data_IF_806470114423
#
_entry.id   IF_806470114423
#
_cell.length_a   1.000
_cell.length_b   1.000
_cell.length_c   1.000
_cell.angle_alpha   90.00
_cell.angle_beta   90.00
_cell.angle_gamma   90.00
#
_symmetry.space_group_name_H-M   'P 1'
#
loop_
_entity.id
_entity.type
_entity.pdbx_description
1 polymer ?
#
# COMPACT_ATOMS: atom_id res chain seq x y z
N UNK A 1 -17.15 23.65 25.82
CA UNK A 1 -16.95 22.42 26.19
C UNK A 1 -15.63 22.53 24.89
N UNK A 2 -14.23 22.04 25.47
CA UNK A 2 -13.13 22.25 24.55
C UNK A 2 -13.10 20.96 23.55
N UNK A 3 -13.81 21.13 22.21
CA UNK A 3 -13.67 20.36 20.85
C UNK A 3 -12.48 18.98 20.64
N UNK A 4 -11.79 19.46 21.17
CA UNK A 4 -10.05 18.82 21.12
C UNK A 4 -10.30 17.80 22.31
N UNK A 5 -10.72 18.06 23.41
CA UNK A 5 -10.71 17.24 24.68
C UNK A 5 -11.61 15.65 24.31
N UNK A 6 -10.44 14.88 25.04
CA UNK A 6 -11.10 13.38 25.00
C UNK A 6 -12.35 13.09 25.68
N UNK A 7 -13.34 12.18 24.79
CA UNK A 7 -14.57 11.74 25.64
C UNK A 7 -14.53 10.39 26.07
N UNK A 8 -12.86 9.96 26.12
CA UNK A 8 -12.75 8.73 26.73
C UNK A 8 -12.30 8.41 27.80
N UNK A 9 -12.23 7.48 28.04
CA UNK A 9 -11.36 7.44 29.58
C UNK A 9 -10.07 7.56 29.37
N UNK A 10 -9.12 7.70 30.38
CA UNK A 10 -7.84 8.23 29.94
C UNK A 10 -6.95 6.77 29.82
N UNK A 11 -7.48 5.70 30.68
CA UNK A 11 -6.77 4.28 30.44
C UNK A 11 -7.00 3.95 29.03
N UNK A 12 -8.09 4.19 27.89
CA UNK A 12 -9.03 4.25 26.43
C UNK A 12 -7.73 4.62 25.72
N UNK A 13 -7.34 6.11 26.01
CA UNK A 13 -6.45 7.27 25.68
C UNK A 13 -4.68 6.23 25.17
N UNK A 14 -4.78 5.69 26.37
CA UNK A 14 -3.24 5.48 26.75
C UNK A 14 -3.03 4.17 25.36
N UNK A 15 -3.98 3.68 25.92
CA UNK A 15 -4.27 1.85 24.79
C UNK A 15 -4.47 2.04 23.31
N UNK A 16 -5.67 3.65 23.06
CA UNK A 16 -5.26 3.87 21.37
C UNK A 16 -3.88 4.75 21.40
N UNK A 17 -3.03 5.35 21.82
CA UNK A 17 -1.72 5.54 21.76
C UNK A 17 -0.68 4.61 21.59
N UNK A 18 -0.57 3.59 22.65
CA UNK A 18 0.15 2.54 22.30
C UNK A 18 -0.40 2.09 20.91
N UNK A 19 -1.09 1.34 21.05
CA UNK A 19 -1.98 0.57 19.29
C UNK A 19 -1.45 1.55 18.58
N UNK A 20 -1.39 2.52 17.91
CA UNK A 20 -1.60 3.85 16.93
C UNK A 20 0.25 3.38 16.83
N UNK A 21 1.22 3.29 18.12
CA UNK A 21 2.50 3.12 18.19
C UNK A 21 3.24 1.94 17.32
N UNK A 22 2.32 0.94 17.75
CA UNK A 22 2.30 -0.29 17.30
C UNK A 22 2.48 0.04 15.93
N UNK A 23 1.28 -0.07 14.92
CA UNK A 23 1.13 0.38 13.96
C UNK A 23 1.40 1.21 12.96
N UNK A 24 2.05 2.34 13.54
CA UNK A 24 3.42 3.24 13.03
C UNK A 24 4.35 2.33 12.70
N UNK A 25 5.26 1.88 13.58
CA UNK A 25 6.18 0.89 13.78
C UNK A 25 5.85 -0.76 12.14
N UNK A 26 5.01 -1.28 12.49
CA UNK A 26 4.81 -1.92 11.65
C UNK A 26 4.40 -1.39 10.33
N UNK A 27 3.91 -0.62 10.35
CA UNK A 27 3.50 -0.15 8.89
C UNK A 27 4.49 0.50 8.27
N UNK A 28 5.68 1.20 8.52
CA UNK A 28 6.90 1.91 8.58
C UNK A 28 7.46 1.05 8.08
N UNK A 29 8.48 0.06 9.07
CA UNK A 29 9.50 -1.25 9.13
C UNK A 29 8.51 -1.98 7.50
N UNK A 30 7.57 -2.31 7.55
CA UNK A 30 6.95 -3.36 6.42
C UNK A 30 6.78 -2.58 4.82
N UNK A 31 6.26 -1.35 5.33
CA UNK A 31 6.30 -0.75 3.85
C UNK A 31 7.82 -0.21 3.42
N UNK A 32 8.91 0.20 4.36
CA UNK A 32 10.83 0.41 3.88
C UNK A 32 11.15 -1.07 3.11
N UNK A 33 10.63 -1.85 3.67
CA UNK A 33 11.57 -3.07 3.46
C UNK A 33 10.41 -3.76 1.87
N UNK A 34 9.68 -3.12 1.60
CA UNK A 34 8.93 -3.40 0.10
C UNK A 34 9.77 -2.63 -0.68
N UNK A 35 9.63 -1.53 -0.12
CA UNK A 35 10.44 -0.23 -0.98
C UNK A 35 11.97 -0.91 -1.49
N UNK A 36 12.66 -1.23 -0.33
CA UNK A 36 14.26 -1.80 -0.34
C UNK A 36 14.29 -3.22 -0.98
N UNK A 37 12.93 -4.40 -1.17
CA UNK A 37 13.11 -4.87 -1.98
C UNK A 37 12.70 -4.81 -3.49
N UNK A 38 11.94 -3.89 -3.47
CA UNK A 38 11.83 -3.28 -5.07
C UNK A 38 12.96 -2.25 -5.70
N UNK A 39 13.54 -1.96 -4.63
CA UNK A 39 14.46 -1.28 -5.01
C UNK A 39 16.26 -2.18 -5.82
N UNK A 40 16.02 -3.49 -4.89
CA UNK A 40 17.25 -4.56 -5.14
C UNK A 40 16.68 -5.20 -6.63
N UNK A 41 15.35 -5.34 -6.77
CA UNK A 41 15.06 -6.26 -8.22
C UNK A 41 14.84 -4.94 -9.08
N UNK A 42 15.07 -3.61 -9.12
CA UNK A 42 14.60 -2.48 -9.67
C UNK A 42 14.59 -3.04 -11.72
N UNK A 43 15.96 -4.10 -11.79
CA UNK A 43 16.04 -4.38 -13.29
C UNK A 43 15.88 -5.83 -13.61
N UNK A 44 15.01 -6.35 -12.94
CA UNK A 44 14.01 -7.46 -12.91
C UNK A 44 12.46 -6.98 -13.22
N UNK A 45 12.00 -5.99 -12.23
CA UNK A 45 11.01 -5.52 -12.03
C UNK A 45 9.78 -4.85 -13.44
N UNK A 46 8.84 -5.50 -13.49
CA UNK A 46 7.74 -5.42 -14.52
C UNK A 46 6.94 -4.62 -14.38
N UNK A 47 6.28 -3.46 -15.69
CA UNK A 47 5.79 -2.54 -15.33
C UNK A 47 4.20 -2.70 -14.56
N UNK A 48 3.80 -3.85 -14.12
CA UNK A 48 2.62 -3.76 -12.95
C UNK A 48 3.03 -3.93 -12.04
N UNK A 49 4.42 -3.97 -11.49
CA UNK A 49 5.16 -4.10 -10.08
C UNK A 49 5.17 -2.72 -9.35
N UNK A 50 5.61 -1.59 -10.36
CA UNK A 50 5.03 -0.07 -10.00
C UNK A 50 4.25 -0.06 -8.95
N UNK A 51 2.74 -0.46 -9.31
CA UNK A 51 1.38 0.03 -8.49
C UNK A 51 1.92 -0.73 -6.91
N UNK A 52 2.64 -1.69 -6.71
CA UNK A 52 2.64 -2.47 -5.70
C UNK A 52 3.93 -1.21 -5.12
N UNK A 53 4.75 -1.09 -5.78
CA UNK A 53 5.70 0.36 -4.89
C UNK A 53 4.88 1.67 -4.80
N UNK A 54 4.17 1.84 -5.66
CA UNK A 54 3.40 3.31 -5.47
C UNK A 54 2.10 2.76 -3.99
N UNK A 55 1.92 1.90 -4.07
CA UNK A 55 0.94 1.26 -2.62
C UNK A 55 1.60 1.64 -1.13
N UNK A 56 2.94 0.65 -1.65
CA UNK A 56 3.80 1.18 -0.43
C UNK A 56 4.14 2.18 0.06
N UNK A 57 4.76 3.48 -1.13
CA UNK A 57 4.69 5.13 -0.93
C UNK A 57 3.39 5.59 -0.40
N UNK A 58 2.22 5.07 -0.74
CA UNK A 58 1.21 5.46 0.20
C UNK A 58 0.99 5.41 1.47
N UNK A 59 1.49 4.13 1.57
CA UNK A 59 1.01 3.59 3.37
C UNK A 59 2.13 4.20 3.81
N UNK A 60 3.62 4.27 3.62
CA UNK A 60 4.70 4.96 4.39
C UNK A 60 3.74 6.10 4.48
N UNK A 61 3.68 6.92 3.53
CA UNK A 61 3.32 8.38 3.71
C UNK A 61 1.98 8.66 4.32
N UNK A 62 1.10 7.90 4.64
CA UNK A 62 0.25 7.99 5.72
C UNK A 62 0.63 7.93 6.85
N UNK A 63 1.39 6.87 7.29
CA UNK A 63 2.07 6.36 8.48
C UNK A 63 2.96 7.42 9.11
N UNK A 64 3.72 8.10 8.36
CA UNK A 64 5.02 9.35 8.61
C UNK A 64 4.34 10.60 8.99
N UNK A 65 3.31 10.68 8.33
CA UNK A 65 2.34 12.26 8.23
C UNK A 65 1.44 12.07 9.29
N UNK A 66 0.25 11.03 9.64
CA UNK A 66 -0.28 11.27 10.48
C UNK A 66 -0.51 10.59 11.43
N UNK A 67 0.72 9.25 11.75
CA UNK A 67 0.60 8.51 13.38
C UNK A 67 1.52 9.39 14.35
N UNK A 68 2.81 9.77 14.47
CA UNK A 68 3.15 10.85 15.15
C UNK A 68 2.34 12.02 15.75
N UNK A 69 1.24 12.63 15.54
CA UNK A 69 0.46 13.31 15.70
C UNK A 69 -0.90 12.93 16.29
N UNK A 70 -1.29 11.74 16.02
CA UNK A 70 -2.66 10.96 16.23
C UNK A 70 -1.72 10.20 18.37
N UNK A 71 -0.42 9.87 18.00
CA UNK A 71 -0.51 8.84 19.29
C UNK A 71 -0.28 10.19 20.19
N UNK A 72 0.98 11.41 19.91
CA UNK A 72 1.14 12.45 20.81
C UNK A 72 -0.64 12.92 21.46
N UNK A 73 -1.34 13.20 20.90
CA UNK A 73 -2.69 13.39 20.78
C UNK A 73 -3.41 12.63 21.93
N UNK A 74 -3.25 11.34 21.89
CA UNK A 74 -3.92 10.31 22.36
C UNK A 74 -3.17 10.63 23.73
N UNK A 75 -1.79 10.37 23.55
CA UNK A 75 -1.20 10.08 25.26
C UNK A 75 -1.58 11.69 25.76
N UNK A 76 -1.58 12.33 25.29
CA UNK A 76 -1.86 14.19 25.88
C UNK A 76 -3.71 14.42 26.54
N UNK A 77 -4.16 13.26 25.96
CA UNK A 77 -5.83 12.64 26.41
C UNK A 77 -6.65 13.80 25.55
N UNK A 78 -6.15 14.97 24.64
CA UNK A 78 -6.98 16.32 23.77
C UNK A 78 -6.11 16.04 22.29
N UNK A 79 -6.35 17.00 21.63
CA UNK A 79 -6.24 16.78 20.29
C UNK A 79 -5.29 17.94 20.18
N UNK A 80 -3.68 17.65 19.60
CA UNK A 80 -2.99 18.76 20.17
C UNK A 80 -2.45 20.06 18.65
N UNK A 81 -2.38 20.90 18.64
CA UNK A 81 -1.69 21.83 17.52
C UNK A 81 -3.53 22.45 16.73
N UNK A 82 -4.44 22.23 17.18
CA UNK A 82 -5.60 22.90 17.08
C UNK A 82 -5.94 23.05 15.56
N UNK A 83 -6.69 24.03 15.14
CA UNK A 83 -7.85 23.67 13.61
C UNK A 83 -6.34 23.33 12.76
N UNK A 84 -5.71 24.02 12.83
CA UNK A 84 -4.55 24.21 11.37
C UNK A 84 -4.17 22.50 11.25
N UNK A 85 -3.78 21.89 12.69
CA UNK A 85 -3.56 20.48 12.71
C UNK A 85 -4.31 19.68 12.86
N UNK A 86 -5.86 19.76 13.08
CA UNK A 86 -7.07 19.01 12.82
C UNK A 86 -6.92 18.96 11.09
N UNK A 87 -7.34 20.15 10.27
CA UNK A 87 -6.78 20.00 8.96
C UNK A 87 -6.40 19.07 7.97
N UNK A 88 -4.79 19.50 9.16
CA UNK A 88 -3.71 18.95 7.75
C UNK A 88 -3.89 17.42 8.16
N UNK A 89 -4.42 17.34 8.96
CA UNK A 89 -4.56 15.57 9.31
C UNK A 89 -5.47 15.05 8.73
N UNK A 90 -6.47 15.23 8.71
CA UNK A 90 -8.00 14.74 8.35
C UNK A 90 -7.49 15.18 6.39
N UNK A 91 -6.86 16.20 6.05
CA UNK A 91 -6.91 15.86 4.20
C UNK A 91 -5.70 14.77 4.06
N UNK A 92 -4.49 14.89 4.55
CA UNK A 92 -3.73 13.49 4.91
C UNK A 92 -4.55 12.44 4.91
N UNK A 93 -5.06 12.01 5.51
CA UNK A 93 -5.50 10.92 5.93
C UNK A 93 -7.05 10.47 4.89
N UNK A 94 -7.41 11.28 4.61
CA UNK A 94 -8.49 11.31 3.24
C UNK A 94 -7.81 11.23 1.93
N UNK A 95 -6.58 11.85 1.93
CA UNK A 95 -5.50 12.04 0.47
C UNK A 95 -4.99 10.49 0.25
N UNK A 96 -4.07 9.88 1.58
CA UNK A 96 -4.03 9.04 0.93
C UNK A 96 -4.48 7.59 1.19
N UNK A 97 -5.91 7.79 1.73
CA UNK A 97 -6.75 6.82 1.73
C UNK A 97 -7.66 6.90 0.40
N UNK A 98 -7.92 7.68 -0.48
CA UNK A 98 -8.24 7.50 -1.63
C UNK A 98 -7.34 7.64 -2.85
N UNK A 99 -5.60 7.67 -2.34
CA UNK A 99 -4.84 7.24 -2.93
C UNK A 99 -4.75 5.76 -3.31
N UNK A 100 -4.68 5.01 -1.81
CA UNK A 100 -4.94 3.69 -1.71
C UNK A 100 -5.64 3.05 -2.57
N UNK A 101 -7.21 3.19 -1.92
CA UNK A 101 -8.16 2.53 -3.01
C UNK A 101 -7.98 2.89 -4.67
N UNK A 102 -7.58 3.71 -4.83
CA UNK A 102 -7.32 4.23 -6.76
C UNK A 102 -6.04 3.33 -7.11
N UNK A 103 -5.40 3.27 -6.29
CA UNK A 103 -4.72 2.46 -6.58
C UNK A 103 -4.26 0.16 -6.49
N UNK A 104 -5.20 0.29 -5.57
CA UNK A 104 -5.87 -0.73 -5.91
C UNK A 104 -6.81 -1.01 -7.00
N UNK A 105 -7.56 -0.22 -7.11
CA UNK A 105 -8.54 -0.25 -8.54
C UNK A 105 -7.48 -0.23 -9.56
N UNK A 106 -6.46 0.89 -10.13
CA UNK A 106 -5.57 0.29 -11.34
C UNK A 106 -5.03 -0.80 -11.14
N UNK A 107 -4.20 -1.12 -10.12
CA UNK A 107 -3.47 -2.89 -9.82
C UNK A 107 -4.53 -3.92 -10.39
N UNK A 108 -5.86 -3.63 -9.73
CA UNK A 108 -7.00 -4.82 -10.53
C UNK A 108 -6.95 -4.26 -12.07
N UNK A 109 -7.56 -3.55 -12.35
CA UNK A 109 -7.72 -3.51 -13.88
C UNK A 109 -6.16 -3.83 -14.97
N UNK A 110 -4.88 -2.74 -14.35
CA UNK A 110 -3.76 -3.74 -15.11
C UNK A 110 -3.76 -5.06 -14.96
N UNK A 111 -3.98 -5.82 -14.06
CA UNK A 111 -3.89 -7.29 -13.78
C UNK A 111 -4.88 -7.98 -14.46
N UNK A 112 -5.87 -7.73 -14.89
CA UNK A 112 -7.38 -7.71 -15.52
C UNK A 112 -6.46 -7.99 -17.00
N UNK A 113 -6.23 -6.77 -17.30
CA UNK A 113 -5.85 -6.57 -19.12
C UNK A 113 -4.54 -7.49 -19.15
N UNK A 114 -3.75 -7.22 -18.41
CA UNK A 114 -2.30 -8.33 -18.58
C UNK A 114 -2.93 -9.98 -18.71
N UNK A 115 -3.92 -10.26 -17.72
CA UNK A 115 -4.00 -11.81 -17.62
C UNK A 115 -5.39 -11.68 -18.98
N UNK A 116 -5.91 -11.17 -19.53
CA UNK A 116 -6.44 -11.50 -20.44
C UNK A 116 -5.79 -11.39 -21.87
N UNK A 117 -4.78 -10.72 -21.91
CA UNK A 117 -3.71 -10.75 -23.14
C UNK A 117 -2.71 -11.90 -23.00
N UNK A 118 -2.86 -12.55 -22.07
CA UNK A 118 -1.59 -13.83 -22.04
C UNK A 118 -0.84 -14.48 -23.11
N UNK A 119 -2.12 -14.65 -23.99
CA UNK A 119 -2.05 -15.39 -25.05
C UNK A 119 -1.20 -14.18 -26.44
N UNK A 120 -1.31 -12.98 -26.42
CA UNK A 120 -0.76 -11.55 -27.46
C UNK A 120 0.33 -10.71 -27.10
N UNK A 121 1.39 -11.62 -28.02
CA UNK A 121 2.77 -10.80 -27.81
C UNK A 121 2.03 -9.45 -27.91
N UNK A 122 1.57 -8.82 -28.46
CA UNK A 122 1.07 -7.16 -28.60
C UNK A 122 1.15 -6.21 -27.22
N UNK A 123 0.62 -6.68 -26.59
CA UNK A 123 -0.09 -5.67 -25.82
C UNK A 123 0.74 -5.52 -24.00
N UNK A 124 1.96 -5.54 -24.30
CA UNK A 124 2.82 -5.56 -22.97
C UNK A 124 2.29 -4.42 -22.73
N UNK A 125 1.80 -3.84 -21.20
CA UNK A 125 1.05 -2.50 -20.83
C UNK A 125 3.36 -1.98 -20.44
N UNK A 126 3.13 -0.76 -21.22
CA UNK A 126 4.20 -0.57 -21.10
C UNK A 126 4.39 0.70 -19.96
N UNK A 127 6.02 0.81 -19.25
CA UNK A 127 6.33 1.94 -18.32
C UNK A 127 5.70 2.73 -18.07
N UNK A 128 5.77 3.41 -19.26
CA UNK A 128 4.91 4.94 -19.48
C UNK A 128 3.68 4.99 -19.07
N UNK A 129 2.63 3.94 -19.64
CA UNK A 129 1.01 3.83 -19.31
C UNK A 129 0.87 3.73 -17.63
N UNK A 130 1.74 2.83 -17.37
CA UNK A 130 1.49 2.06 -15.40
C UNK A 130 1.97 3.65 -14.70
N UNK A 131 3.07 4.51 -15.21
CA UNK A 131 3.77 5.90 -14.93
C UNK A 131 2.35 6.43 -14.40
N UNK A 132 1.75 7.00 -15.77
CA UNK A 132 0.88 7.82 -15.76
C UNK A 132 -0.62 7.70 -14.92
N UNK A 133 -0.83 6.06 -14.62
CA UNK A 133 -1.79 5.53 -13.93
C UNK A 133 -1.36 5.98 -12.18
N UNK A 134 -0.02 5.56 -12.18
CA UNK A 134 0.23 6.64 -10.78
C UNK A 134 0.36 7.57 -10.49
N UNK A 135 0.51 8.59 -11.63
CA UNK A 135 0.33 9.91 -11.09
C UNK A 135 -1.25 10.15 -11.19
N UNK A 136 -2.30 9.47 -12.02
CA UNK A 136 -3.22 9.75 -11.78
C UNK A 136 -4.19 9.39 -10.64
N UNK A 137 -3.62 8.74 -9.97
CA UNK A 137 -4.35 8.18 -8.71
C UNK A 137 -3.89 8.76 -7.28
N UNK A 138 -2.66 9.73 -8.05
CA UNK A 138 -2.13 10.90 -6.94
C UNK A 138 -3.20 11.93 -7.27
N UNK A 139 -2.97 12.53 -8.51
CA UNK A 139 -4.06 13.79 -8.83
C UNK A 139 -5.54 13.08 -9.05
N UNK A 140 -6.10 12.16 -8.40
CA UNK A 140 -7.43 12.05 -8.27
C UNK A 140 -7.78 11.98 -6.29
N UNK A 141 -7.08 11.48 -5.88
CA UNK A 141 -6.37 12.23 -4.71
C UNK A 141 -6.22 13.49 -3.96
N UNK A 142 -5.43 14.05 -4.60
CA UNK A 142 -5.66 15.49 -4.32
C UNK A 142 -6.61 16.37 -4.24
N UNK A 143 -7.40 15.75 -6.01
CA UNK A 143 -8.40 16.84 -6.08
C UNK A 143 -9.69 16.39 -5.11
N UNK A 144 -10.20 14.70 -4.72
CA UNK A 144 -11.08 14.95 -3.75
C UNK A 144 -10.78 15.52 -2.19
N UNK A 145 -9.50 15.46 -1.62
CA UNK A 145 -8.79 16.14 -0.97
C UNK A 145 -8.51 17.46 -0.48
N UNK A 146 -8.97 18.24 -1.49
CA UNK A 146 -8.80 19.50 -1.88
C UNK A 146 -10.56 20.17 -1.55
N UNK A 147 -11.58 19.36 -1.83
CA UNK A 147 -13.02 19.66 -1.70
C UNK A 147 -13.37 20.54 -0.96
N UNK A 148 -12.75 19.72 0.67
CA UNK A 148 -13.73 20.36 1.59
C UNK A 148 -12.72 21.36 2.10
N UNK A 149 -11.61 21.81 1.68
CA UNK A 149 -10.58 23.28 1.88
C UNK A 149 -11.65 24.40 0.98
N UNK A 150 -12.30 23.64 0.07
CA UNK A 150 -12.95 24.74 -0.88
C UNK A 150 -14.28 24.96 -0.78
N UNK A 151 -14.67 24.33 0.76
CA UNK A 151 -16.08 24.66 1.04
C UNK A 151 -17.51 23.14 0.70
N UNK A 152 -16.52 22.46 -0.49
CA UNK A 152 -17.66 21.57 -0.75
C UNK A 152 -17.09 20.10 0.36
N UNK A 153 -18.03 20.04 1.57
CA UNK A 153 -17.25 19.26 2.35
C UNK A 153 -16.45 20.34 3.74
N UNK A 154 -16.53 19.89 4.57
CA UNK A 154 -15.56 20.00 6.16
C UNK A 154 -15.20 19.08 6.62
N UNK A 155 -13.98 19.25 7.01
CA UNK A 155 -12.96 18.83 8.02
C UNK A 155 -12.82 19.02 9.38
N UNK A 156 -12.95 18.48 10.55
CA UNK A 156 -12.94 18.68 11.55
C UNK A 156 -12.60 17.23 12.56
N UNK A 157 -12.85 17.90 14.01
CA UNK A 157 -12.55 16.48 15.32
C UNK A 157 -13.72 15.12 14.96
N UNK A 158 -13.15 14.19 15.75
CA UNK A 158 -14.04 12.74 15.60
C UNK A 158 -14.84 13.11 16.94
N UNK A 159 -15.86 12.25 17.32
CA UNK A 159 -16.26 12.63 18.22
C UNK A 159 -15.59 11.96 19.65
N UNK A 160 -14.38 11.02 19.75
CA UNK A 160 -13.71 11.24 20.53
C UNK A 160 -12.71 12.02 21.00
N UNK A 161 -12.37 13.22 20.07
CA UNK A 161 -11.61 13.98 20.58
C UNK A 161 -9.62 13.63 20.16
N UNK A 162 -9.76 12.41 19.75
CA UNK A 162 -8.45 12.07 19.69
C UNK A 162 -8.06 12.12 18.00
N UNK A 163 -8.71 12.53 16.99
CA UNK A 163 -8.60 12.30 15.62
C UNK A 163 -9.15 13.25 14.74
N UNK A 164 -9.12 13.33 13.47
CA UNK A 164 -9.48 14.40 12.95
C UNK A 164 -9.63 13.74 11.80
N UNK A 165 -10.92 14.21 10.64
CA UNK A 165 -11.51 13.22 9.67
C UNK A 165 -12.29 14.46 9.21
N UNK A 166 -13.17 14.03 8.21
CA UNK A 166 -14.61 14.84 7.65
C UNK A 166 -15.17 14.90 8.50
N UNK A 167 -16.05 16.33 8.63
CA UNK A 167 -17.22 16.23 9.94
C UNK A 167 -17.92 15.76 9.87
N UNK A 168 -18.55 14.39 10.11
CA UNK A 168 -19.41 14.07 9.36
C UNK A 168 -20.92 14.81 9.90
N UNK A 169 -20.79 14.96 11.41
CA UNK A 169 -22.42 15.67 11.87
C UNK A 169 -22.74 16.72 11.65
N UNK A 170 -21.80 17.82 11.22
CA UNK A 170 -21.80 18.72 10.70
C UNK A 170 -22.20 18.85 9.25
N UNK A 171 -22.29 17.98 8.30
CA UNK A 171 -22.42 17.86 7.14
C UNK A 171 -23.52 17.64 6.37
N UNK A 172 -24.60 17.12 7.74
CA UNK A 172 -26.10 16.66 7.03
C UNK A 172 -27.04 17.92 6.70
N UNK A 173 -26.77 19.43 6.49
CA UNK A 173 -26.99 20.41 5.80
C UNK A 173 -26.81 20.28 4.30
N UNK A 174 -25.34 21.05 4.71
CA UNK A 174 -24.68 21.44 3.36
C UNK A 174 -23.68 20.47 2.46
N UNK A 175 -23.55 19.42 3.40
CA UNK A 175 -22.18 18.04 3.24
C UNK A 175 -22.92 17.04 2.42
N UNK A 176 -23.91 17.06 2.52
CA UNK A 176 -24.46 15.22 1.86
C UNK A 176 -24.49 14.90 0.24
N UNK A 177 -24.14 15.92 -0.06
CA UNK A 177 -23.97 15.99 -1.68
C UNK A 177 -22.16 15.17 -2.24
N UNK A 178 -21.72 16.22 -1.15
CA UNK A 178 -20.38 15.56 -1.23
C UNK A 178 -19.65 13.98 -0.49
N UNK A 179 -20.66 13.76 0.71
CA UNK A 179 -20.61 12.99 1.15
C UNK A 179 -21.11 11.33 0.02
N UNK A 180 -22.08 11.77 -0.31
CA UNK A 180 -22.53 10.67 -1.52
C UNK A 180 -21.83 10.66 -2.36
N UNK A 181 -21.35 11.61 -3.08
CA UNK A 181 -20.42 11.28 -4.51
C UNK A 181 -18.81 11.01 -3.95
N UNK A 182 -18.57 11.31 -3.10
CA UNK A 182 -17.48 10.84 -2.17
C UNK A 182 -17.41 9.32 -2.38
N UNK A 183 -18.59 8.75 -1.52
CA UNK A 183 -18.45 7.18 -1.42
C UNK A 183 -18.74 6.58 -2.33
N UNK A 184 -19.43 7.42 -3.63
CA UNK A 184 -20.20 6.76 -4.89
C UNK A 184 -18.53 5.97 -5.73
N UNK A 185 -17.89 7.59 -5.40
CA UNK A 185 -16.33 8.01 -6.59
C UNK A 185 -15.44 6.79 -6.07
N UNK A 186 -15.38 6.68 -4.61
CA UNK A 186 -13.94 6.57 -3.98
C UNK A 186 -13.99 5.24 -3.31
N UNK A 187 -15.38 4.67 -2.75
CA UNK A 187 -15.74 3.36 -1.84
C UNK A 187 -16.16 2.42 -3.35
N UNK A 188 -17.66 2.91 -3.46
CA UNK A 188 -18.27 1.94 -3.97
C UNK A 188 -17.98 1.40 -5.54
N UNK A 189 -17.72 2.36 -6.69
CA UNK A 189 -17.08 2.47 -7.76
C UNK A 189 -15.94 1.24 -8.05
N UNK A 190 -15.01 1.94 -6.95
CA UNK A 190 -13.50 1.21 -6.78
C UNK A 190 -13.91 -0.15 -6.86
N UNK A 191 -15.12 -0.52 -5.96
CA UNK A 191 -15.15 -1.96 -5.29
C UNK A 191 -15.94 -2.81 -6.17
N UNK A 192 -16.49 -1.75 -6.97
CA UNK A 192 -17.29 -3.19 -7.82
C UNK A 192 -16.49 -3.04 -9.10
N UNK A 193 -15.51 -2.01 -9.63
CA UNK A 193 -14.83 -2.50 -10.58
C UNK A 193 -13.36 -3.92 -10.28
N UNK A 194 -12.96 -3.81 -8.89
CA UNK A 194 -11.86 -4.70 -8.52
C UNK A 194 -12.89 -5.96 -8.69
N UNK A 195 -13.93 -6.18 -8.19
CA UNK A 195 -14.88 -7.65 -8.46
C UNK A 195 -14.84 -7.62 -9.40
N UNK A 196 -15.08 -7.48 -10.35
CA UNK A 196 -15.41 -7.63 -11.49
C UNK A 196 -14.09 -7.78 -12.51
N UNK A 197 -12.79 -7.16 -12.09
CA UNK A 197 -11.58 -7.80 -12.92
C UNK A 197 -11.36 -8.98 -12.18
N UNK A 198 -11.34 -9.38 -10.70
CA UNK A 198 -10.85 -10.11 -10.37
C UNK A 198 -11.66 -11.74 -10.00
N UNK A 199 -13.22 -11.22 -10.44
CA UNK A 199 -14.00 -12.51 -11.15
C UNK A 199 -13.30 -12.68 -13.10
N UNK A 200 -13.21 -11.82 -13.62
CA UNK A 200 -12.77 -11.93 -15.15
C UNK A 200 -11.61 -12.71 -14.89
N UNK A 201 -10.70 -12.40 -14.45
CA UNK A 201 -9.36 -13.27 -14.10
C UNK A 201 -9.48 -14.54 -13.71
N UNK A 202 -10.10 -14.38 -12.69
CA UNK A 202 -10.62 -15.90 -12.31
C UNK A 202 -11.14 -17.26 -13.75
N UNK A 203 -12.07 -16.63 -13.74
CA UNK A 203 -12.91 -17.21 -15.35
C UNK A 203 -11.87 -17.42 -15.95
N UNK A 204 -11.22 -16.47 -16.64
CA UNK A 204 -10.24 -16.79 -17.20
C UNK A 204 -9.19 -17.79 -17.75
N UNK A 205 -8.70 -17.76 -16.25
CA UNK A 205 -7.57 -18.84 -15.27
C UNK A 205 -8.21 -20.10 -15.58
N UNK A 206 -10.00 -20.45 -14.88
CA UNK A 206 -10.33 -21.72 -15.34
C UNK A 206 -10.60 -21.83 -16.49
N UNK A 207 -10.54 -21.31 -17.58
CA UNK A 207 -10.67 -21.33 -18.69
C UNK A 207 -9.93 -22.06 -19.53
N UNK A 208 -8.33 -21.53 -18.96
CA UNK A 208 -7.27 -21.84 -19.67
C UNK A 208 -6.83 -23.44 -19.15
N UNK A 209 -7.09 -23.39 -17.24
CA UNK A 209 -7.25 -24.98 -16.82
C UNK A 209 -7.66 -26.04 -17.91
N UNK A 210 -8.57 -25.71 -17.88
CA UNK A 210 -9.85 -26.48 -18.46
C UNK A 210 -9.67 -27.19 -19.98
N UNK A 211 -8.67 -25.64 -20.84
CA UNK A 211 -8.64 -26.45 -22.07
C UNK A 211 -6.74 -26.88 -22.21
N UNK A 212 -6.16 -26.69 -21.48
CA UNK A 212 -4.92 -26.84 -21.08
C UNK A 212 -4.37 -28.66 -21.76
N UNK A 213 -3.79 -29.18 -22.10
CA UNK A 213 -3.29 -30.33 -22.96
C UNK A 213 -2.52 -30.79 -21.81
N UNK A 214 -2.32 -30.12 -20.46
CA UNK A 214 -1.37 -30.42 -19.16
C UNK A 214 0.04 -30.80 -19.37
N UNK A 215 0.41 -29.74 -19.97
CA UNK A 215 1.82 -29.17 -20.27
C UNK A 215 2.27 -28.38 -18.80
N UNK A 216 3.64 -29.18 -18.45
CA UNK A 216 3.93 -28.70 -16.87
C UNK A 216 4.15 -26.80 -17.28
N UNK A 217 4.86 -26.68 -18.17
CA UNK A 217 4.85 -24.95 -19.04
C UNK A 217 3.81 -24.18 -18.02
N UNK A 218 2.24 -24.62 -18.94
CA UNK A 218 1.08 -23.87 -18.64
C UNK A 218 0.43 -24.26 -17.28
N UNK A 219 0.89 -25.35 -16.22
CA UNK A 219 0.95 -25.33 -15.32
C UNK A 219 1.64 -24.40 -13.93
N UNK A 220 2.86 -24.12 -14.85
CA UNK A 220 3.38 -23.53 -13.80
C UNK A 220 3.02 -21.49 -13.49
N UNK A 221 2.36 -21.41 -14.60
CA UNK A 221 2.14 -20.26 -15.57
C UNK A 221 1.01 -19.76 -14.54
N UNK A 222 -0.05 -20.89 -14.55
CA UNK A 222 -1.21 -21.19 -13.54
C UNK A 222 -1.23 -20.68 -12.88
N UNK A 223 0.04 -21.55 -11.84
CA UNK A 223 0.05 -21.30 -10.66
C UNK A 223 0.83 -20.07 -10.24
N UNK A 224 1.62 -19.53 -10.94
CA UNK A 224 2.01 -18.45 -10.84
C UNK A 224 0.92 -17.03 -10.86
N UNK A 225 0.21 -17.04 -11.72
CA UNK A 225 -0.84 -16.33 -12.08
C UNK A 225 -1.63 -16.11 -10.74
N UNK A 226 -2.51 -17.66 -10.61
CA UNK A 226 -3.25 -17.73 -9.22
C UNK A 226 -2.60 -17.16 -8.12
N UNK A 227 -1.70 -17.61 -8.19
CA UNK A 227 -1.02 -16.69 -6.53
C UNK A 227 -0.64 -15.17 -6.73
N UNK A 228 -0.53 -14.25 -7.65
CA UNK A 228 -0.30 -12.91 -7.75
C UNK A 228 -2.03 -12.65 -7.41
N UNK A 229 -3.00 -13.46 -8.46
CA UNK A 229 -4.31 -13.08 -8.44
C UNK A 229 -4.51 -13.31 -6.67
N UNK A 230 -4.09 -14.09 -6.20
CA UNK A 230 -4.28 -14.08 -4.10
C UNK A 230 -4.15 -13.55 -3.36
N UNK A 231 -2.65 -12.82 -3.98
CA UNK A 231 -2.36 -11.75 -3.30
C UNK A 231 -3.14 -10.53 -3.32
N UNK A 232 -3.63 -9.59 -4.67
CA UNK A 232 -3.66 -8.59 -5.08
C UNK A 232 -5.76 -8.63 -4.80
N UNK A 233 -6.46 -10.11 -4.79
CA UNK A 233 -7.64 -9.75 -3.57
C UNK A 233 -7.48 -10.03 -2.25
N UNK A 234 -6.39 -10.49 -1.48
CA UNK A 234 -6.53 -10.11 -0.20
C UNK A 234 -6.11 -8.85 0.02
N UNK A 235 -5.17 -8.20 -0.51
CA UNK A 235 -4.91 -6.52 -0.36
C UNK A 235 -6.00 -5.88 -0.60
N UNK A 236 -6.91 -5.99 -1.65
CA UNK A 236 -7.58 -5.12 -1.57
C UNK A 236 -8.96 -5.53 -0.87
N UNK A 237 -9.62 -6.88 -1.07
CA UNK A 237 -10.30 -7.18 0.31
C UNK A 237 -10.30 -7.28 1.52
N UNK A 238 -8.95 -6.79 2.17
CA UNK A 238 -8.28 -6.39 3.51
C UNK A 238 -8.44 -5.00 3.29
N UNK A 239 -8.38 -3.84 2.51
CA UNK A 239 -8.53 -3.02 2.51
C UNK A 239 -9.67 -2.35 2.75
N UNK A 240 -10.66 -2.87 1.78
CA UNK A 240 -12.12 -2.75 1.58
C UNK A 240 -12.84 -3.17 2.82
N UNK A 241 -12.58 -4.48 3.33
CA UNK A 241 -12.59 -4.93 5.22
C UNK A 241 -12.77 -3.83 6.41
N UNK A 242 -11.49 -3.05 5.91
CA UNK A 242 -11.01 -2.48 6.94
C UNK A 242 -11.49 -1.31 7.00
N UNK A 243 -11.86 -0.46 5.99
CA UNK A 243 -12.55 0.83 5.78
C UNK A 243 -14.32 0.73 5.85
N UNK A 244 -15.15 -0.18 5.44
CA UNK A 244 -15.98 -0.66 5.80
C UNK A 244 -16.65 0.33 6.86
N UNK A 245 -16.46 -0.67 8.46
CA UNK A 245 -17.23 -0.13 9.31
C UNK A 245 -17.09 1.58 9.80
N UNK A 246 -15.94 2.00 9.25
CA UNK A 246 -15.85 3.05 9.36
C UNK A 246 -16.47 4.34 8.57
N UNK A 247 -17.11 3.66 7.20
CA UNK A 247 -18.09 4.20 5.86
C UNK A 247 -19.51 3.60 6.74
N UNK A 248 -19.45 2.81 7.39
CA UNK A 248 -20.66 2.84 7.82
C UNK A 248 -21.36 3.31 8.74
N UNK A 249 -20.52 3.88 9.73
CA UNK A 249 -20.47 4.58 10.70
C UNK A 249 -20.80 6.52 10.80
N UNK A 250 -19.94 6.32 9.83
CA UNK A 250 -19.43 7.79 8.92
C UNK A 250 -21.29 8.29 8.36
N UNK A 251 -21.35 7.23 7.29
CA UNK A 251 -23.00 7.04 6.38
C UNK A 251 -24.17 7.66 7.80
N UNK A 252 -23.65 6.25 9.09
CA UNK A 252 -25.29 6.81 10.64
C UNK A 252 -25.14 7.98 10.66
N UNK A 253 -24.08 8.43 11.37
CA UNK A 253 -23.77 9.81 12.02
C UNK A 253 -24.28 10.90 11.00
N UNK A 254 -24.38 10.72 9.53
CA UNK A 254 -25.18 11.62 8.36
C UNK A 254 -26.48 11.48 8.54
N UNK A 255 -27.31 10.60 8.61
CA UNK A 255 -28.77 9.79 8.74
C UNK A 255 -29.19 10.29 9.87
N UNK A 256 -28.35 9.57 11.18
CA UNK A 256 -29.27 9.92 12.17
C UNK A 256 -28.21 11.24 13.21
N UNK A 257 -28.85 11.20 14.42
CA UNK A 257 -28.33 12.21 15.31
C UNK A 257 -26.76 11.74 15.75
N UNK A 258 -25.82 12.17 15.08
CA UNK A 258 -24.45 11.45 15.78
C UNK A 258 -24.05 12.32 17.45
N UNK A 259 -24.81 12.81 18.29
CA UNK A 259 -24.62 12.72 19.71
C UNK A 259 -25.23 11.32 20.31
N UNK A 260 -26.14 10.62 19.13
CA UNK A 260 -26.59 9.45 20.10
C UNK A 260 -25.29 8.35 19.50
N UNK A 261 -24.30 8.68 18.77
CA UNK A 261 -23.42 7.31 18.92
C UNK A 261 -22.60 7.40 20.24
N UNK A 262 -22.09 6.36 21.01
CA UNK A 262 -21.23 6.20 22.00
C UNK A 262 -19.64 6.66 21.15
N UNK A 263 -18.65 7.50 21.77
CA UNK A 263 -17.62 7.84 21.13
C UNK A 263 -16.82 6.70 21.07
N UNK A 264 -16.91 5.25 21.73
CA UNK A 264 -16.51 3.97 21.59
C UNK A 264 -16.49 3.46 20.22
N UNK A 265 -18.10 3.62 19.87
CA UNK A 265 -18.31 2.93 18.64
C UNK A 265 -17.89 3.63 17.43
N UNK A 266 -17.78 5.08 17.39
CA UNK A 266 -16.58 5.89 16.28
C UNK A 266 -15.29 5.10 16.36
N UNK A 267 -14.56 5.12 17.43
CA UNK A 267 -13.19 5.31 17.55
C UNK A 267 -12.83 3.38 17.07
N UNK A 268 -13.85 2.42 17.72
CA UNK A 268 -13.22 1.25 17.14
C UNK A 268 -13.20 1.07 15.05
N UNK A 269 -13.45 1.43 14.42
CA UNK A 269 -13.82 1.67 12.99
C UNK A 269 -12.92 2.41 12.77
N UNK A 270 -12.57 3.68 13.47
CA UNK A 270 -11.43 4.36 12.72
C UNK A 270 -9.87 4.08 13.03
N UNK A 271 -10.06 2.86 14.44
CA UNK A 271 -8.84 2.35 14.49
C UNK A 271 -8.85 1.26 13.83
N UNK A 272 -9.63 0.46 13.08
CA UNK A 272 -9.55 -0.54 12.08
C UNK A 272 -9.49 0.02 11.23
N UNK A 273 -9.65 1.01 10.46
CA UNK A 273 -9.11 1.40 8.93
C UNK A 273 -7.88 2.08 8.86
N UNK A 274 -7.29 2.39 9.86
CA UNK A 274 -6.10 2.73 10.04
C UNK A 274 -4.97 1.94 9.80
N UNK A 275 -5.22 0.02 10.64
CA UNK A 275 -4.76 -0.87 10.60
C UNK A 275 -4.42 -1.40 9.52
N UNK A 276 -5.10 -0.99 8.24
CA UNK A 276 -5.14 -0.97 6.50
C UNK A 276 -3.91 -1.10 6.16
N UNK A 277 -3.13 0.22 6.68
CA UNK A 277 -1.58 0.40 6.28
C UNK A 277 -0.49 -0.67 6.27
N UNK A 278 -0.62 -1.54 7.20
CA UNK A 278 0.40 -2.81 7.80
C UNK A 278 -0.31 -4.01 7.14
N UNK A 279 -1.07 -4.32 6.52
CA UNK A 279 -1.45 -5.25 5.71
C UNK A 279 -0.99 -5.69 4.74
N UNK A 280 -0.75 -4.85 3.56
CA UNK A 280 -0.07 -4.79 2.37
C UNK A 280 1.39 -5.48 2.81
N UNK A 281 2.16 -5.67 3.67
CA UNK A 281 3.53 -6.03 3.65
C UNK A 281 3.83 -7.31 4.73
N UNK A 282 2.73 -7.54 5.49
CA UNK A 282 1.87 -8.77 6.21
C UNK A 282 1.41 -9.78 5.18
N UNK A 283 0.71 -9.20 3.94
CA UNK A 283 0.40 -10.15 2.95
C UNK A 283 1.54 -10.89 2.29
N UNK A 284 2.79 -9.90 1.72
CA UNK A 284 3.21 -10.20 0.83
C UNK A 284 4.32 -11.25 1.84
N UNK A 285 4.67 -10.99 3.13
CA UNK A 285 5.54 -11.56 3.40
C UNK A 285 4.76 -13.06 3.50
N UNK A 286 3.41 -12.96 4.06
CA UNK A 286 3.17 -14.93 3.90
C UNK A 286 3.14 -15.39 2.52
N UNK A 287 2.67 -14.61 1.72
CA UNK A 287 2.55 -15.25 0.28
C UNK A 287 3.78 -15.20 -0.87
N UNK A 288 5.07 -14.46 -0.31
CA UNK A 288 5.98 -14.48 -1.08
C UNK A 288 7.18 -14.64 -0.95
N UNK A 289 7.89 -15.96 -1.22
CA UNK A 289 8.90 -16.80 -0.86
C UNK A 289 9.88 -16.24 -1.16
N UNK A 290 10.07 -14.98 -2.24
CA UNK A 290 10.90 -13.98 -2.28
C UNK A 290 10.85 -13.36 -1.52
N UNK A 291 10.08 -12.43 -1.11
CA UNK A 291 10.05 -11.34 0.23
C UNK A 291 10.71 -11.88 1.72
N UNK A 292 10.25 -13.42 1.73
CA UNK A 292 10.36 -13.79 2.86
C UNK A 292 11.93 -14.01 2.95
N UNK A 293 12.68 -14.89 2.09
CA UNK A 293 13.90 -14.81 2.03
C UNK A 293 15.19 -12.93 1.93
N UNK A 294 14.35 -12.97 1.70
CA UNK A 294 15.01 -10.96 1.83
C UNK A 294 14.86 -10.33 3.36
N UNK A 295 13.47 -10.36 3.76
CA UNK A 295 13.25 -9.87 4.94
C UNK A 295 14.36 -10.89 6.43
N UNK A 296 14.67 -12.23 5.71
CA UNK A 296 15.15 -12.89 6.52
C UNK A 296 16.68 -12.93 6.01
N UNK A 297 17.41 -12.04 5.39
CA UNK A 297 18.57 -11.54 5.22
C UNK A 297 18.94 -10.51 5.88
N UNK A 298 17.88 -9.62 5.87
CA UNK A 298 17.87 -8.42 6.30
C UNK A 298 18.06 -8.21 7.77
N UNK A 299 17.14 -9.33 8.96
CA UNK A 299 17.34 -9.57 9.73
C UNK A 299 18.29 -10.06 10.21
N UNK A 300 19.20 -11.03 9.60
CA UNK A 300 20.53 -11.86 9.57
C UNK A 300 21.50 -10.74 9.68
N UNK A 301 21.56 -9.87 8.86
CA UNK A 301 22.56 -8.71 8.94
C UNK A 301 22.69 -7.41 9.93
N UNK A 302 21.35 -7.22 10.57
CA UNK A 302 21.30 -6.16 11.62
C UNK A 302 21.58 -7.40 12.67
N UNK A 303 21.08 -8.53 12.88
CA UNK A 303 21.35 -9.17 13.98
C UNK A 303 23.34 -9.52 14.45
N UNK A 304 23.44 -9.39 13.44
CA UNK A 304 25.29 -10.22 13.24
C UNK A 304 26.52 -8.86 12.99
N UNK A 305 25.57 -7.42 12.77
CA UNK A 305 26.26 -6.35 12.21
C UNK A 305 27.02 -6.71 13.70
N UNK A 306 26.55 -6.50 14.90
CA UNK A 306 27.70 -6.29 16.39
C UNK A 306 28.79 -7.14 16.39
N UNK A 307 28.64 -8.20 15.57
CA UNK A 307 29.79 -9.30 15.25
C UNK A 307 30.81 -8.64 14.60
N UNK A 308 31.96 -7.62 15.16
CA UNK A 308 32.72 -7.30 14.19
C UNK A 308 33.91 -8.37 15.01
N UNK A 309 34.45 -9.42 13.90
CA UNK A 309 35.47 -10.21 14.26
C UNK A 309 36.98 -9.04 14.45
N UNK A 310 37.83 -9.51 15.60
CA UNK A 310 38.47 -8.95 15.52
C UNK A 310 39.57 -8.79 14.16
N UNK A 311 40.40 -8.19 13.96
CA UNK A 311 41.28 -7.96 13.00
C UNK A 311 42.18 -9.19 12.22
N UNK A 312 41.92 -10.22 13.28
CA UNK A 312 42.83 -11.23 13.24
C UNK A 312 41.97 -12.64 12.22
N UNK A 313 40.73 -12.39 11.76
CA UNK A 313 39.81 -13.25 10.88
C UNK A 313 39.75 -12.95 10.07
N UNK A 314 40.24 -11.92 9.36
CA UNK A 314 39.83 -11.71 8.27
C UNK A 314 40.56 -12.11 6.76
N UNK A 315 41.31 -13.25 7.30
CA UNK A 315 41.69 -13.69 6.43
C UNK A 315 41.46 -14.86 5.32
N UNK A 316 40.76 -15.59 5.76
CA UNK A 316 40.01 -16.53 5.03
C UNK A 316 38.78 -16.59 4.76
N UNK A 317 37.83 -15.38 4.89
CA UNK A 317 35.87 -15.66 4.40
C UNK A 317 36.12 -14.55 3.56
N UNK A 318 36.80 -13.37 3.87
CA UNK A 318 36.81 -12.33 2.94
C UNK A 318 36.71 -12.53 1.65
N UNK A 319 37.85 -13.05 1.41
CA UNK A 319 38.18 -13.79 -0.26
C UNK A 319 36.90 -13.71 -1.31
N UNK A 320 37.00 -14.94 -0.78
CA UNK A 320 35.42 -15.72 -1.20
C UNK A 320 33.92 -14.88 -1.77
N UNK A 321 34.17 -13.81 -0.98
CA UNK A 321 32.54 -12.74 -1.13
C UNK A 321 32.89 -11.57 -2.99
N UNK A 322 34.36 -11.51 -2.94
CA UNK A 322 34.41 -10.37 -3.51
C UNK A 322 34.65 -10.87 -5.07
N UNK A 323 34.75 -12.45 -5.07
CA UNK A 323 35.68 -12.57 -6.29
C UNK A 323 34.88 -13.20 -7.18
N UNK A 324 33.39 -12.94 -7.03
CA UNK A 324 32.47 -13.60 -7.79
C UNK A 324 31.72 -12.46 -8.79
N UNK A 325 31.99 -11.46 -8.75
CA UNK A 325 31.38 -10.31 -9.53
C UNK A 325 32.37 -9.41 -10.05
N UNK A 326 33.53 -9.52 -10.16
CA UNK A 326 34.02 -8.54 -11.17
C UNK A 326 35.17 -9.67 -12.01
N UNK A 327 34.51 -10.20 -13.22
CA UNK A 327 35.76 -10.50 -14.31
C UNK A 327 35.56 -9.63 -15.25
N UNK A 328 36.78 -8.75 -15.65
CA UNK A 328 36.70 -7.61 -16.74
C UNK A 328 37.00 -8.46 -18.15
N UNK A 329 35.73 -8.01 -18.94
CA UNK A 329 35.97 -8.85 -20.12
C UNK A 329 36.97 -7.66 -20.86
N UNK A 330 38.55 -8.22 -20.72
CA UNK A 330 39.31 -7.89 -21.48
C UNK A 330 40.33 -8.98 -22.35
N UNK A 331 39.85 -9.17 -23.61
CA UNK A 331 40.80 -10.29 -24.35
C UNK A 331 39.73 -10.55 -25.22
N UNK A 332 39.89 -10.45 -26.42
CA UNK A 332 39.52 -11.13 -27.11
C UNK A 332 39.11 -10.40 -28.77
N UNK A 333 40.65 -9.18 -29.10
CA UNK A 333 40.54 -8.69 -30.35
C UNK A 333 42.51 -8.80 -30.75
N UNK A 334 42.78 -9.50 -30.90
CA UNK A 334 43.70 -10.11 -31.51
C UNK A 334 44.40 -11.18 -32.17
N UNK A 335 43.40 -12.02 -32.51
CA UNK A 335 43.67 -13.48 -33.35
C UNK A 335 42.71 -13.20 -34.49
N UNK A 336 42.35 -12.18 -35.08
CA UNK A 336 41.81 -12.57 -37.03
C UNK A 336 42.12 -11.10 -37.53
N UNK A 337 44.12 -11.43 -37.57
CA UNK A 337 44.64 -11.04 -38.54
C UNK A 337 46.03 -11.83 -39.31
N UNK A 338 45.93 -13.07 -39.25
CA UNK A 338 47.03 -13.52 -39.73
C UNK A 338 46.93 -14.84 -40.61
N UNK A 339 45.35 -15.11 -41.16
CA UNK A 339 44.86 -16.12 -42.06
C UNK A 339 44.35 -15.61 -42.99
N UNK A 340 44.98 -14.28 -43.83
CA UNK A 340 44.64 -14.06 -45.45
C UNK A 340 45.62 -13.75 -46.05
N UNK A 341 46.79 -14.22 -46.09
CA UNK A 341 47.80 -14.13 -47.25
C UNK A 341 48.96 -15.73 -47.22
N UNK A 342 47.82 -16.30 -47.48
CA UNK A 342 48.57 -17.66 -48.44
C UNK A 342 47.13 -18.32 -49.24
N UNK A 343 46.81 -18.21 -51.08
CA UNK A 343 46.07 -18.92 -51.67
C UNK A 343 46.02 -18.13 -52.48
N UNK A 344 46.26 -17.98 -53.81
CA UNK A 344 46.02 -18.29 -55.05
C UNK A 344 45.55 -16.30 -55.21
#
# INVERSE_FOLDING_TARGET
MDIYASTLSPAVDICVGCYLLVLAVLSIFGNVLVLIMAYKRSSRMKPPELLTVNLAVTDLGAAVTMYPLSVASAWSHHWIGGDASCDYYALAGFFFGVASIMNLTVLAIVRCVVSLNLHSHKERISWLKVKMLCMWCWLWALIWALFPLLGWGRYGPEPFGLSCSLAWGEMKQYGFSFVLSMFTANLLMPSVIIVFCYFGIAIKLYCIYRKSNNTNQVKNLIKLHRRLLMIAVLISVGFIACWTPYALVSMWSIIYDSSSIPPEVSLLPCMFAKSSTVYNPLIYYMFSKTFQREVKKLLWLCLHCNSYPSADTINETGIYLVSTNLKPKIGARSELREQSLTLG
#
